data_IF_708305269057
#
_entry.id   IF_708305269057
#
_cell.length_a   1.000
_cell.length_b   1.000
_cell.length_c   1.000
_cell.angle_alpha   90.00
_cell.angle_beta   90.00
_cell.angle_gamma   90.00
#
_symmetry.space_group_name_H-M   'P 1'
#
loop_
_entity.id
_entity.type
_entity.pdbx_description
1 polymer ?
#
# COMPACT_ATOMS: atom_id res chain seq x y z
N UNK A 1 -20.69 -10.65 -0.16
CA UNK A 1 -19.92 -10.70 0.96
C UNK A 1 -18.07 -11.61 0.65
N UNK A 2 -17.76 -10.46 0.47
CA UNK A 2 -16.01 -11.06 0.10
C UNK A 2 -15.51 -9.96 0.64
N UNK A 3 -15.49 -8.45 0.57
CA UNK A 3 -14.97 -7.14 0.78
C UNK A 3 -14.67 -7.20 2.11
N UNK A 4 -14.96 -7.95 3.17
CA UNK A 4 -14.62 -7.88 5.02
C UNK A 4 -13.25 -7.84 5.14
N UNK A 5 -12.79 -9.02 4.13
CA UNK A 5 -11.48 -9.55 4.38
C UNK A 5 -10.28 -8.77 4.23
N UNK A 6 -10.60 -7.57 3.46
CA UNK A 6 -9.40 -6.47 3.00
C UNK A 6 -9.01 -5.47 4.26
N UNK A 7 -10.40 -5.19 4.15
CA UNK A 7 -10.69 -3.89 5.44
C UNK A 7 -10.34 -4.50 6.60
N UNK A 8 -10.56 -6.14 6.78
CA UNK A 8 -9.95 -6.43 8.30
C UNK A 8 -8.34 -6.96 8.79
N UNK A 9 -7.62 -7.18 7.40
CA UNK A 9 -6.34 -7.26 7.20
C UNK A 9 -5.92 -5.97 8.17
N UNK A 10 -5.99 -4.64 7.33
CA UNK A 10 -5.53 -3.63 8.36
C UNK A 10 -5.79 -3.35 8.82
N UNK A 11 -7.37 -3.57 9.87
CA UNK A 11 -7.73 -3.47 10.87
C UNK A 11 -7.20 -4.18 12.22
N UNK A 12 -6.88 -5.27 11.76
CA UNK A 12 -5.78 -6.05 12.56
C UNK A 12 -4.75 -6.09 12.94
N UNK A 13 -3.54 -5.02 12.17
CA UNK A 13 -2.08 -4.32 12.44
C UNK A 13 -2.77 -3.43 13.07
N UNK A 14 -3.61 -2.72 13.66
CA UNK A 14 -3.80 -1.38 14.23
C UNK A 14 -4.00 -2.09 16.01
N UNK A 15 -4.30 -3.40 16.36
CA UNK A 15 -4.75 -3.70 17.57
C UNK A 15 -3.86 -4.34 18.34
N UNK A 16 -2.67 -3.83 17.90
CA UNK A 16 -1.31 -4.45 18.91
C UNK A 16 -0.67 -4.02 19.60
N UNK A 17 -0.66 -2.41 19.34
CA UNK A 17 -0.07 -1.12 20.35
C UNK A 17 -0.19 -0.72 21.43
N UNK A 18 -1.80 -0.97 21.97
CA UNK A 18 -2.05 -0.98 23.39
C UNK A 18 -1.79 -1.20 24.71
N UNK A 19 -0.08 -1.72 24.72
CA UNK A 19 0.14 -2.54 26.11
C UNK A 19 1.68 -1.88 26.13
N UNK A 20 1.98 -1.08 26.50
CA UNK A 20 3.39 -1.02 27.64
C UNK A 20 2.76 1.04 27.98
N UNK A 21 1.90 0.70 28.95
CA UNK A 21 1.98 1.96 30.14
C UNK A 21 1.78 1.40 31.81
N UNK A 22 2.64 1.76 32.42
CA UNK A 22 2.36 1.75 34.04
C UNK A 22 2.99 0.96 34.95
N UNK A 23 4.38 1.99 34.97
CA UNK A 23 4.67 1.70 36.21
C UNK A 23 5.02 2.83 36.91
N UNK A 24 4.60 3.53 37.76
CA UNK A 24 4.92 4.73 39.00
C UNK A 24 6.32 4.33 39.00
N UNK A 25 7.05 5.55 39.68
CA UNK A 25 7.40 5.69 40.36
C UNK A 25 7.93 7.58 40.62
N UNK A 26 7.38 8.34 41.45
CA UNK A 26 7.68 9.67 42.03
C UNK A 26 8.97 10.10 43.01
N UNK A 27 9.72 10.53 42.27
CA UNK A 27 10.80 11.82 43.13
C UNK A 27 11.03 12.74 42.48
N UNK A 28 10.65 13.66 43.17
CA UNK A 28 10.80 15.48 42.84
C UNK A 28 12.57 15.77 42.93
N UNK A 29 12.67 17.10 41.99
CA UNK A 29 13.48 17.90 41.83
C UNK A 29 13.95 18.33 40.88
N UNK A 30 14.29 19.38 40.41
CA UNK A 30 14.95 20.60 39.61
C UNK A 30 15.49 20.28 38.30
N UNK A 31 15.00 21.35 37.54
CA UNK A 31 15.50 22.31 36.38
C UNK A 31 16.59 21.44 35.66
N UNK A 32 16.10 21.32 34.22
CA UNK A 32 16.66 21.74 33.17
C UNK A 32 15.97 21.82 31.99
N UNK A 33 16.29 22.48 31.12
CA UNK A 33 15.85 22.78 30.14
C UNK A 33 15.82 21.66 28.99
N UNK A 34 15.24 20.58 29.11
CA UNK A 34 14.77 19.76 28.25
C UNK A 34 14.59 19.94 26.94
N UNK A 35 14.68 20.53 25.83
CA UNK A 35 15.07 20.45 24.21
C UNK A 35 14.81 18.86 24.43
N UNK A 36 13.80 18.71 24.35
CA UNK A 36 12.98 17.23 24.03
C UNK A 36 12.43 17.18 22.27
N UNK A 37 13.59 18.33 21.35
CA UNK A 37 13.67 18.01 20.26
C UNK A 37 13.29 16.24 19.63
N UNK A 38 12.48 15.30 19.70
CA UNK A 38 12.23 14.47 19.20
C UNK A 38 12.45 14.18 18.02
N UNK A 39 13.79 14.10 17.27
CA UNK A 39 14.17 13.87 15.82
C UNK A 39 12.67 12.75 14.94
N UNK A 40 11.90 14.15 14.72
CA UNK A 40 10.35 13.71 13.52
C UNK A 40 11.35 13.12 12.04
N UNK A 41 11.07 12.04 12.11
CA UNK A 41 11.78 10.97 11.05
C UNK A 41 10.52 11.62 10.14
N UNK A 42 10.95 11.77 9.11
CA UNK A 42 9.92 11.94 8.06
C UNK A 42 10.31 11.31 6.76
N UNK A 43 11.31 10.82 6.44
CA UNK A 43 11.59 9.90 5.52
C UNK A 43 12.49 9.33 5.86
N UNK A 44 12.35 7.84 5.68
CA UNK A 44 13.35 6.56 5.62
C UNK A 44 15.06 6.88 4.80
N UNK A 45 16.13 6.53 4.98
CA UNK A 45 17.43 6.93 4.42
C UNK A 45 17.73 5.67 4.15
N UNK A 46 17.96 5.61 2.58
CA UNK A 46 19.13 5.08 2.13
C UNK A 46 17.87 3.78 1.60
N UNK A 47 16.55 3.82 1.70
CA UNK A 47 16.16 2.47 1.37
C UNK A 47 15.32 2.56 -0.40
N UNK A 48 15.17 3.72 -1.02
CA UNK A 48 14.52 4.34 -2.06
C UNK A 48 14.83 3.23 -3.09
N UNK A 49 16.03 2.92 -3.47
CA UNK A 49 16.51 2.58 -4.92
C UNK A 49 15.98 0.76 -4.72
N UNK A 50 16.43 -0.01 -3.24
CA UNK A 50 15.88 -0.94 -3.41
C UNK A 50 14.57 -1.53 -3.13
N UNK A 51 13.65 -0.27 -3.02
CA UNK A 51 12.31 -0.45 -2.96
C UNK A 51 11.59 0.01 -4.43
N UNK A 52 12.26 0.85 -5.34
CA UNK A 52 12.36 0.70 -7.03
C UNK A 52 13.04 -0.37 -7.57
N UNK A 53 13.47 -0.99 -7.53
CA UNK A 53 14.05 -2.06 -7.60
C UNK A 53 13.57 -3.71 -7.43
N UNK A 54 12.37 -3.74 -6.64
CA UNK A 54 11.86 -4.62 -6.00
C UNK A 54 10.22 -4.85 -6.65
N UNK A 55 9.75 -3.34 -7.16
CA UNK A 55 8.45 -2.89 -7.83
C UNK A 55 8.78 -2.94 -9.28
N UNK A 56 10.11 -2.79 -9.83
CA UNK A 56 10.19 -3.12 -11.02
C UNK A 56 10.51 -4.44 -11.27
N UNK A 57 11.10 -5.00 -10.46
CA UNK A 57 11.34 -6.75 -10.38
C UNK A 57 9.38 -7.26 -10.62
N UNK A 58 9.06 -6.78 -9.62
CA UNK A 58 7.71 -7.17 -9.56
C UNK A 58 7.05 -7.03 -11.18
N UNK A 59 7.35 -5.86 -11.86
CA UNK A 59 6.92 -5.69 -13.91
C UNK A 59 6.92 -6.82 -14.30
N UNK A 60 8.41 -6.52 -13.94
CA UNK A 60 9.13 -8.41 -15.10
C UNK A 60 8.72 -9.73 -14.85
N UNK A 61 8.23 -9.81 -13.36
CA UNK A 61 7.66 -11.26 -12.88
C UNK A 61 6.29 -11.12 -13.77
N UNK A 62 5.55 -10.33 -13.62
CA UNK A 62 4.51 -10.26 -14.14
C UNK A 62 4.80 -10.38 -16.17
N UNK A 63 5.53 -9.63 -16.53
CA UNK A 63 5.47 -9.73 -18.05
C UNK A 63 6.25 -11.07 -18.07
N UNK A 64 6.74 -12.08 -17.51
CA UNK A 64 7.10 -13.70 -17.57
C UNK A 64 5.78 -14.61 -17.62
N UNK A 65 4.79 -13.60 -17.16
CA UNK A 65 3.42 -14.93 -16.91
C UNK A 65 3.00 -15.53 -18.47
N UNK A 66 2.62 -16.56 -18.43
CA UNK A 66 2.32 -17.26 -19.15
C UNK A 66 1.43 -16.91 -19.71
N UNK A 67 -0.10 -16.23 -19.37
CA UNK A 67 -1.23 -15.41 -19.64
C UNK A 67 -0.51 -14.07 -20.48
N UNK A 68 0.91 -13.49 -20.50
CA UNK A 68 1.20 -12.32 -21.50
C UNK A 68 0.69 -12.20 -22.40
N UNK A 69 0.90 -13.46 -23.21
CA UNK A 69 0.88 -13.46 -24.69
C UNK A 69 -0.65 -13.39 -24.89
N UNK A 70 -1.63 -14.28 -24.23
CA UNK A 70 -2.65 -14.17 -24.74
C UNK A 70 -3.47 -13.35 -24.51
N UNK A 71 -3.27 -12.11 -23.35
CA UNK A 71 -3.75 -10.76 -22.77
C UNK A 71 -3.57 -9.81 -23.67
N UNK A 72 -2.40 -9.43 -24.07
CA UNK A 72 -1.64 -8.67 -25.47
C UNK A 72 -3.15 -9.00 -26.49
N UNK A 73 -2.65 -10.31 -26.59
CA UNK A 73 -4.16 -10.46 -27.87
C UNK A 73 -5.55 -10.44 -27.43
N UNK A 74 -5.62 -9.96 -26.60
CA UNK A 74 -6.86 -9.55 -26.37
C UNK A 74 -8.17 -10.38 -25.72
N UNK A 75 -7.38 -11.86 -24.99
CA UNK A 75 -8.05 -12.63 -25.01
C UNK A 75 -9.01 -12.67 -23.12
N UNK A 76 -9.70 -12.20 -22.98
CA UNK A 76 -10.68 -11.57 -22.21
C UNK A 76 -10.35 -12.10 -20.89
N UNK A 77 -10.08 -13.32 -20.68
CA UNK A 77 -10.01 -14.12 -19.51
C UNK A 77 -8.17 -14.33 -19.40
N UNK A 78 -7.44 -14.48 -20.50
CA UNK A 78 -5.84 -14.58 -19.93
C UNK A 78 -5.95 -13.14 -19.06
N UNK A 79 -6.23 -11.76 -19.95
CA UNK A 79 -6.22 -10.30 -19.51
C UNK A 79 -6.53 -10.28 -17.94
N UNK A 80 -7.84 -10.99 -17.52
CA UNK A 80 -8.45 -11.09 -15.98
C UNK A 80 -7.22 -11.69 -15.23
N UNK A 81 -6.85 -12.62 -15.66
CA UNK A 81 -6.16 -13.30 -14.88
C UNK A 81 -4.35 -12.59 -14.78
N UNK A 82 -3.86 -12.28 -16.13
CA UNK A 82 -2.61 -11.26 -15.89
C UNK A 82 -3.01 -10.17 -15.02
N UNK A 83 -4.06 -8.94 -15.31
CA UNK A 83 -3.53 -7.93 -14.27
C UNK A 83 -4.78 -8.68 -12.90
N UNK A 84 -5.07 -9.40 -12.41
CA UNK A 84 -5.16 -9.92 -11.10
C UNK A 84 -4.51 -10.34 -10.38
N UNK A 85 -3.28 -11.47 -11.45
CA UNK A 85 -2.22 -11.87 -10.52
C UNK A 85 -1.54 -10.43 -10.29
N UNK A 86 -1.06 -9.46 -11.10
CA UNK A 86 -0.33 -8.61 -11.19
C UNK A 86 -0.49 -7.71 -10.04
N UNK A 87 -2.59 -7.62 -9.67
CA UNK A 87 -2.92 -6.41 -8.33
C UNK A 87 -2.26 -7.50 -7.53
N UNK A 88 -2.57 -8.49 -7.31
CA UNK A 88 -2.25 -9.24 -5.86
C UNK A 88 -1.03 -9.30 -5.52
N UNK A 89 0.14 -9.35 -6.64
CA UNK A 89 1.85 -9.10 -6.30
C UNK A 89 2.06 -7.43 -5.85
N UNK A 90 1.57 -6.53 -6.50
CA UNK A 90 1.35 -5.62 -6.11
C UNK A 90 1.05 -4.67 -4.82
N UNK A 91 -0.46 -5.28 -4.74
CA UNK A 91 -0.73 -5.22 -3.53
C UNK A 91 -0.32 -5.99 -2.08
N UNK A 92 0.40 -6.80 -2.53
CA UNK A 92 1.86 -7.70 -1.41
C UNK A 92 2.61 -6.62 -1.10
N UNK A 93 3.51 -6.04 -2.28
CA UNK A 93 4.07 -5.09 -2.02
C UNK A 93 3.92 -4.07 -1.60
N UNK A 94 3.33 -2.88 -1.76
CA UNK A 94 2.14 -2.23 -1.39
C UNK A 94 1.73 -2.45 0.84
N UNK A 95 1.52 -3.44 0.99
CA UNK A 95 1.58 -4.27 2.15
C UNK A 95 2.74 -3.68 3.26
N UNK A 96 4.26 -4.51 2.43
CA UNK A 96 5.35 -4.69 2.67
C UNK A 96 5.58 -2.95 3.20
N UNK A 97 5.65 -2.26 1.87
CA UNK A 97 5.95 -0.76 1.86
C UNK A 97 5.35 -0.51 3.30
N UNK A 98 4.29 -0.14 3.19
CA UNK A 98 3.43 0.41 4.45
C UNK A 98 4.15 0.38 5.89
N UNK A 99 4.02 -2.02 5.96
CA UNK A 99 4.24 -2.24 7.33
C UNK A 99 5.87 -1.46 7.35
N UNK A 100 6.55 -0.95 6.24
CA UNK A 100 8.58 -0.58 6.77
C UNK A 100 8.05 1.12 7.40
N UNK A 101 7.33 1.94 5.98
CA UNK A 101 6.28 2.92 6.93
C UNK A 101 6.28 3.07 8.45
N UNK A 102 5.22 2.17 8.57
CA UNK A 102 4.88 1.79 9.83
C UNK A 102 6.02 2.09 10.99
N UNK A 103 7.26 1.35 10.94
CA UNK A 103 7.90 1.41 11.86
C UNK A 103 8.93 2.39 11.83
N UNK A 104 9.34 2.98 10.66
CA UNK A 104 10.46 4.03 10.97
C UNK A 104 9.77 5.04 11.13
N UNK A 105 8.72 5.90 10.27
CA UNK A 105 8.34 6.82 10.12
C UNK A 105 7.57 7.39 11.70
N UNK A 106 7.83 8.89 12.39
CA UNK A 106 7.10 9.63 13.38
C UNK A 106 5.57 9.22 13.96
N UNK A 107 5.43 9.32 14.90
CA UNK A 107 3.61 8.35 14.73
C UNK A 107 3.02 10.08 14.23
N UNK A 108 3.61 11.36 14.65
CA UNK A 108 2.72 12.03 13.38
C UNK A 108 2.49 12.05 11.85
N UNK A 109 3.62 11.41 11.39
CA UNK A 109 3.67 11.18 10.03
C UNK A 109 2.25 10.12 9.82
N UNK A 110 3.02 8.93 10.38
CA UNK A 110 2.00 7.78 10.06
C UNK A 110 0.59 8.43 9.80
N UNK A 111 0.03 8.77 11.13
CA UNK A 111 -1.49 9.21 11.16
C UNK A 111 -1.82 10.18 10.42
N UNK A 112 -0.82 10.80 9.62
CA UNK A 112 -1.42 11.53 8.24
C UNK A 112 -1.24 10.47 7.08
N UNK A 113 -0.37 9.56 7.15
CA UNK A 113 -0.28 8.77 6.19
C UNK A 113 -1.71 7.81 5.86
N UNK A 114 -2.17 7.53 7.49
CA UNK A 114 -3.26 6.66 7.82
C UNK A 114 -4.50 7.20 6.89
N UNK A 115 -4.80 8.46 7.33
CA UNK A 115 -5.73 8.71 6.71
C UNK A 115 -5.99 9.24 5.45
N UNK A 116 -4.68 9.46 4.70
CA UNK A 116 -4.32 9.02 2.86
C UNK A 116 -4.89 7.89 2.38
N UNK A 117 -4.24 6.86 3.36
CA UNK A 117 -4.33 5.66 2.84
C UNK A 117 -5.73 4.97 3.16
N UNK A 118 -6.52 5.39 4.06
CA UNK A 118 -8.43 4.82 3.79
C UNK A 118 -9.14 6.10 3.00
N UNK A 119 -8.41 6.99 2.13
CA UNK A 119 -9.23 7.87 1.53
C UNK A 119 -8.53 7.28 0.07
N UNK A 120 -7.67 6.99 0.11
CA UNK A 120 -6.95 6.32 -1.01
C UNK A 120 -7.88 4.55 -1.80
N UNK A 121 -7.97 4.39 -0.85
CA UNK A 121 -8.68 2.88 -0.57
C UNK A 121 -10.25 3.03 -1.54
N UNK A 122 -10.69 3.96 -0.63
CA UNK A 122 -12.29 4.29 -0.95
C UNK A 122 -11.84 4.92 -2.68
N UNK A 123 -11.37 5.90 -2.80
CA UNK A 123 -10.98 6.32 -4.19
C UNK A 123 -10.91 5.37 -5.59
N UNK A 124 -9.74 4.52 -5.03
CA UNK A 124 -9.62 3.35 -5.53
C UNK A 124 -10.52 2.07 -6.17
N UNK A 125 -11.22 1.70 -5.30
CA UNK A 125 -12.38 0.66 -5.02
C UNK A 125 -13.33 1.74 -6.01
N UNK A 126 -13.84 2.84 -5.86
CA UNK A 126 -14.69 3.59 -6.86
C UNK A 126 -14.59 3.75 -8.00
N UNK A 127 -12.92 4.06 -8.84
CA UNK A 127 -12.32 4.13 -9.73
C UNK A 127 -12.69 2.86 -10.55
N UNK A 128 -12.34 1.57 -9.63
CA UNK A 128 -12.64 0.48 -10.37
C UNK A 128 -13.67 0.24 -10.65
N UNK A 129 -14.73 0.62 -9.81
CA UNK A 129 -16.22 0.63 -10.27
C UNK A 129 -16.63 0.85 -11.41
N UNK A 130 -16.26 2.30 -11.28
CA UNK A 130 -16.87 3.21 -12.54
C UNK A 130 -16.19 2.49 -13.72
N UNK A 131 -14.44 2.20 -13.89
CA UNK A 131 -14.31 1.67 -14.98
C UNK A 131 -15.16 0.15 -15.49
N UNK A 132 -15.22 -0.73 -14.51
CA UNK A 132 -16.37 -1.63 -14.78
C UNK A 132 -17.34 -1.70 -15.28
N UNK A 133 -18.33 -0.50 -14.54
CA UNK A 133 -19.57 -0.13 -15.41
C UNK A 133 -19.95 0.30 -16.70
N UNK A 134 -18.71 0.95 -17.19
CA UNK A 134 -18.60 1.49 -18.48
C UNK A 134 -18.72 0.08 -19.89
N UNK A 135 -18.55 -1.02 -19.40
CA UNK A 135 -18.50 -2.09 -19.77
C UNK A 135 -19.39 -3.15 -19.20
N UNK A 136 -20.49 -3.03 -18.37
CA UNK A 136 -22.06 -3.67 -17.67
C UNK A 136 -22.65 -4.38 -18.84
N UNK A 137 -22.46 -5.85 -18.07
CA UNK A 137 -22.50 -6.89 -18.89
C UNK A 137 -22.03 -7.55 -20.04
N UNK A 138 -20.80 -6.90 -20.58
CA UNK A 138 -19.69 -7.65 -20.94
C UNK A 138 -19.22 -8.25 -20.71
N UNK A 139 -18.34 -9.03 -21.10
CA UNK A 139 -17.07 -9.84 -20.65
C UNK A 139 -15.81 -9.32 -19.93
N UNK A 140 -15.68 -7.75 -20.58
CA UNK A 140 -14.98 -6.99 -20.56
C UNK A 140 -15.03 -6.28 -19.09
N UNK A 141 -16.30 -6.31 -18.52
CA UNK A 141 -16.76 -5.49 -17.53
C UNK A 141 -15.75 -6.46 -16.25
N UNK A 142 -15.34 -7.31 -15.88
CA UNK A 142 -14.41 -7.96 -14.94
C UNK A 142 -13.03 -7.69 -15.04
N UNK A 143 -12.43 -7.91 -16.49
CA UNK A 143 -11.33 -7.22 -17.20
C UNK A 143 -11.14 -5.59 -16.48
N UNK A 144 -11.81 -4.53 -16.94
CA UNK A 144 -11.58 -3.39 -16.24
C UNK A 144 -11.44 -2.87 -14.99
N UNK A 145 -12.23 -3.86 -14.09
CA UNK A 145 -11.74 -3.52 -12.56
C UNK A 145 -10.81 -3.86 -12.88
N UNK A 146 -9.92 -5.36 -12.71
CA UNK A 146 -8.84 -5.06 -13.02
C UNK A 146 -7.47 -4.87 -13.48
N UNK A 147 -7.59 -4.03 -14.71
CA UNK A 147 -6.72 -3.06 -14.94
C UNK A 147 -6.68 -2.00 -13.80
N UNK A 148 -8.03 -1.17 -13.35
CA UNK A 148 -8.24 -0.54 -12.54
C UNK A 148 -7.16 -0.50 -11.51
N UNK A 149 -7.77 -1.69 -10.85
CA UNK A 149 -6.91 -1.88 -9.25
C UNK A 149 -5.52 -2.22 -9.76
N UNK A 150 -5.08 -2.51 -10.70
CA UNK A 150 -3.73 -2.98 -10.96
C UNK A 150 -2.65 -1.95 -10.97
N UNK A 151 -3.32 -0.69 -11.67
CA UNK A 151 -2.77 -0.27 -12.42
C UNK A 151 -2.96 1.50 -10.63
N UNK A 152 -3.84 1.23 -10.05
CA UNK A 152 -3.71 2.21 -8.92
C UNK A 152 -3.08 1.86 -7.73
N UNK A 153 -2.95 0.24 -7.64
CA UNK A 153 -2.12 0.28 -6.85
C UNK A 153 0.17 0.27 -7.15
N UNK A 154 -0.11 -0.21 -8.61
CA UNK A 154 1.29 -0.25 -8.81
C UNK A 154 1.68 1.43 -8.55
N UNK A 155 0.70 2.46 -9.00
CA UNK A 155 1.26 3.50 -9.00
C UNK A 155 1.53 3.95 -7.09
N UNK A 156 0.46 3.41 -6.71
CA UNK A 156 0.87 3.85 -4.76
C UNK A 156 2.20 3.16 -4.52
N UNK A 157 2.48 2.11 -4.38
CA UNK A 157 3.81 1.26 -4.45
C UNK A 157 4.78 2.64 -5.05
N UNK A 158 4.69 3.06 -5.87
CA UNK A 158 6.00 4.02 -6.26
C UNK A 158 5.74 5.24 -5.70
N UNK A 159 4.27 5.80 -5.74
CA UNK A 159 4.48 7.51 -4.70
C UNK A 159 4.91 7.33 -3.58
N UNK A 160 4.51 6.49 -2.49
CA UNK A 160 4.87 5.86 -0.78
C UNK A 160 6.55 5.72 -1.10
N UNK A 161 7.15 4.62 -2.26
CA UNK A 161 8.34 4.64 -1.90
C UNK A 161 9.51 6.27 -2.06
N UNK A 162 8.69 6.94 -3.67
CA UNK A 162 9.22 8.11 -3.84
C UNK A 162 8.95 9.36 -2.70
N UNK A 163 7.88 9.40 -1.70
CA UNK A 163 7.63 10.36 -0.85
C UNK A 163 8.29 10.20 0.57
N UNK A 164 8.31 8.63 0.59
CA UNK A 164 8.87 8.51 1.77
C UNK A 164 10.32 7.79 2.33
N UNK A 165 11.04 7.62 1.11
CA UNK A 165 12.25 7.27 0.97
C UNK A 165 13.05 7.92 0.44
N UNK A 166 14.88 8.18 0.61
CA UNK A 166 15.69 8.29 0.20
C UNK A 166 16.62 7.53 -0.30
N UNK A 167 17.50 7.83 -1.12
CA UNK A 167 18.89 7.09 -1.45
C UNK A 167 19.73 7.45 -0.26
#
# INVERSE_FOLDING_TARGET
>A
MKNKKIVLNIAMILSVIMLVSCTKSVKENQNSDDNNTQNKVTKIEGRRKEFLERIDNIQKEIDDLPEKKDSDAGVTNAMKSYYGIGYEMYDKELNNIYSLLQQELSPEIMDSLEQEEIKWIEEKEKAAKEESLKYKGGTFEFVADKISLYEATKNRCYELVNTYMTD
#
